data_IF_228717158011
#
_entry.id   IF_228717158011
#
_cell.length_a   1.000
_cell.length_b   1.000
_cell.length_c   1.000
_cell.angle_alpha   90.00
_cell.angle_beta   90.00
_cell.angle_gamma   90.00
#
_symmetry.space_group_name_H-M   'P 1'
#
loop_
_entity.id
_entity.type
_entity.pdbx_description
1 polymer ?
#
# COMPACT_ATOMS: atom_id res chain seq x y z
N UNK A 1 2.25 6.38 10.28
CA UNK A 1 2.95 5.84 10.44
C UNK A 1 4.00 6.11 10.27
N UNK A 2 4.86 6.70 11.63
CA UNK A 2 6.07 6.69 11.40
C UNK A 2 7.63 6.68 10.33
N UNK A 3 7.94 6.71 9.48
CA UNK A 3 8.61 6.34 8.05
C UNK A 3 10.12 6.53 8.36
N UNK A 4 10.72 6.71 10.00
CA UNK A 4 12.00 6.86 10.19
C UNK A 4 13.25 7.68 9.90
N UNK A 5 12.51 8.29 8.97
CA UNK A 5 12.80 9.80 8.26
C UNK A 5 12.87 11.02 8.89
N UNK A 6 11.97 11.12 9.81
CA UNK A 6 11.39 12.34 11.05
C UNK A 6 10.27 13.00 10.39
N UNK A 7 9.72 11.36 9.58
CA UNK A 7 8.54 12.17 9.52
C UNK A 7 7.22 10.91 9.87
N UNK A 8 6.03 11.11 9.66
CA UNK A 8 4.93 10.58 9.70
C UNK A 8 4.16 10.21 8.52
N UNK A 9 3.64 9.03 7.64
CA UNK A 9 3.04 9.15 6.42
C UNK A 9 1.11 8.98 7.14
N UNK A 10 0.66 9.90 6.73
CA UNK A 10 -0.87 9.02 6.94
C UNK A 10 -1.32 9.10 5.42
N UNK A 11 -1.76 7.98 5.61
CA UNK A 11 -2.80 7.37 4.30
C UNK A 11 -4.13 7.43 4.32
N UNK A 12 -4.91 8.34 3.29
CA UNK A 12 -6.59 7.73 3.67
C UNK A 12 -7.24 7.80 1.82
N UNK A 13 -8.32 7.23 2.13
CA UNK A 13 -9.20 7.36 0.94
C UNK A 13 -10.28 8.23 1.19
N UNK A 14 -10.53 8.95 -0.54
CA UNK A 14 -11.49 9.59 -0.58
C UNK A 14 -12.82 9.29 -1.35
N UNK A 15 -13.94 9.76 -0.92
CA UNK A 15 -14.88 8.75 -2.08
C UNK A 15 -15.75 8.04 -1.13
N UNK A 16 -17.12 7.55 -1.92
CA UNK A 16 -18.07 6.24 -1.36
C UNK A 16 -17.45 5.24 -1.53
N UNK A 17 -17.96 4.78 -0.67
CA UNK A 17 -18.30 3.08 -1.09
C UNK A 17 -18.84 2.84 -2.29
N UNK A 18 -18.59 1.53 -3.10
CA UNK A 18 -18.89 1.67 -4.15
C UNK A 18 -19.03 2.48 -5.54
N UNK A 19 -18.10 3.60 -5.40
CA UNK A 19 -17.37 4.28 -6.49
C UNK A 19 -15.89 4.20 -6.37
N UNK A 20 -15.24 4.82 -6.95
CA UNK A 20 -13.78 5.26 -7.07
C UNK A 20 -13.77 5.32 -5.92
N UNK A 21 -12.45 4.77 -5.34
CA UNK A 21 -11.92 5.91 -4.00
C UNK A 21 -10.28 6.37 -3.66
N UNK A 22 -10.36 7.02 -4.57
CA UNK A 22 -8.43 7.50 -4.59
C UNK A 22 -8.24 7.50 -3.21
N UNK A 23 -6.81 6.98 -3.44
CA UNK A 23 -6.08 6.67 -2.27
C UNK A 23 -5.03 8.24 -2.22
N UNK A 24 -4.66 8.61 -1.34
CA UNK A 24 -3.90 9.34 -0.72
C UNK A 24 -2.27 9.58 0.28
N UNK A 25 -1.77 9.72 -0.11
CA UNK A 25 -0.70 9.76 1.18
C UNK A 25 -0.09 10.94 1.43
N UNK A 26 0.36 11.72 2.51
CA UNK A 26 1.05 12.70 2.71
C UNK A 26 1.60 12.46 3.96
N UNK A 27 2.95 13.60 4.16
CA UNK A 27 3.93 13.34 4.83
C UNK A 27 3.66 15.10 5.92
N UNK A 28 4.17 14.40 7.56
CA UNK A 28 3.67 15.54 8.13
C UNK A 28 5.10 15.08 9.18
N UNK A 29 5.31 16.48 9.96
CA UNK A 29 6.44 17.01 10.77
C UNK A 29 5.96 16.91 12.10
N UNK A 30 6.32 16.06 13.13
CA UNK A 30 5.50 15.58 14.00
C UNK A 30 5.83 16.74 15.13
N UNK A 31 7.03 17.39 15.04
CA UNK A 31 7.71 18.85 15.89
C UNK A 31 7.22 19.85 15.36
N UNK A 32 6.93 20.39 14.32
CA UNK A 32 6.71 20.83 13.49
C UNK A 32 5.37 21.85 12.92
N UNK A 33 4.15 20.81 12.86
CA UNK A 33 3.38 20.75 12.15
C UNK A 33 3.14 20.66 10.69
N UNK A 34 4.28 20.82 9.88
CA UNK A 34 4.83 21.04 8.69
C UNK A 34 3.74 19.73 8.06
N UNK A 35 3.04 20.27 7.30
CA UNK A 35 2.61 19.47 6.19
C UNK A 35 3.36 19.22 5.12
N UNK A 36 3.52 18.23 4.10
CA UNK A 36 3.81 18.15 2.86
C UNK A 36 2.88 18.20 1.69
N UNK A 37 2.86 17.90 0.43
CA UNK A 37 2.44 17.81 -0.36
C UNK A 37 1.40 16.69 -0.12
N UNK A 38 0.08 16.77 -0.50
CA UNK A 38 -0.77 15.23 -0.97
C UNK A 38 -0.32 14.50 -2.26
N UNK A 39 -0.32 13.40 -2.64
CA UNK A 39 0.32 12.26 -3.29
C UNK A 39 -0.79 11.47 -3.64
N UNK A 40 -1.66 11.22 -4.96
CA UNK A 40 -2.58 10.63 -4.84
C UNK A 40 -2.10 9.73 -5.67
N UNK A 41 -2.26 8.22 -5.56
CA UNK A 41 -1.66 7.28 -5.47
C UNK A 41 -2.16 6.41 -6.28
N UNK A 42 -3.77 6.49 -6.71
CA UNK A 42 -4.55 5.40 -7.35
C UNK A 42 -4.82 6.24 -8.93
N UNK A 43 -5.23 5.80 -9.72
CA UNK A 43 -6.70 5.97 -10.52
C UNK A 43 -7.43 6.67 -10.10
N UNK A 44 -8.04 7.78 -11.05
CA UNK A 44 -9.27 8.37 -10.26
C UNK A 44 -10.67 7.58 -10.21
N UNK A 45 -10.92 6.44 -11.26
CA UNK A 45 -11.55 5.75 -11.72
C UNK A 45 -11.38 4.17 -11.27
N UNK A 46 -10.50 3.89 -10.20
CA UNK A 46 -10.09 2.78 -9.93
C UNK A 46 -11.00 2.22 -8.09
N UNK A 47 -11.60 1.31 -8.35
CA UNK A 47 -12.47 0.60 -7.21
C UNK A 47 -11.01 0.20 -5.77
N UNK A 48 -10.71 0.58 -5.06
CA UNK A 48 -10.19 0.00 -3.93
C UNK A 48 -10.92 -0.05 -2.53
N UNK A 49 -10.31 -1.61 -1.94
CA UNK A 49 -10.42 -1.82 -0.80
C UNK A 49 -9.87 -1.26 0.14
N UNK A 50 -8.80 -1.11 0.20
CA UNK A 50 -7.69 -0.83 1.36
C UNK A 50 -5.75 -0.16 0.80
N UNK A 51 -5.57 0.54 1.45
CA UNK A 51 -4.37 1.14 1.27
C UNK A 51 -4.11 0.73 3.02
N UNK A 52 -2.51 0.67 3.01
CA UNK A 52 -1.34 -0.03 3.99
C UNK A 52 -0.39 0.59 3.74
N UNK A 53 0.63 0.77 4.56
CA UNK A 53 1.98 1.77 4.89
C UNK A 53 2.43 1.34 5.67
N UNK A 54 4.03 0.48 5.45
CA UNK A 54 4.48 -0.04 6.47
C UNK A 54 5.73 0.42 5.96
N UNK A 55 6.56 0.43 7.32
CA UNK A 55 8.04 1.46 7.07
C UNK A 55 9.11 0.58 7.89
N UNK A 56 10.29 0.53 7.10
CA UNK A 56 11.66 0.13 7.70
C UNK A 56 12.55 1.16 8.44
N UNK A 57 13.14 0.65 9.28
CA UNK A 57 14.11 1.81 10.32
C UNK A 57 15.00 2.33 9.05
N UNK A 58 15.43 1.71 8.24
CA UNK A 58 16.22 2.18 6.60
C UNK A 58 15.52 3.42 6.40
N UNK A 59 14.16 4.13 6.37
CA UNK A 59 13.95 5.18 5.84
C UNK A 59 12.87 4.42 4.16
N UNK A 60 12.72 3.22 4.23
CA UNK A 60 12.38 2.37 3.19
C UNK A 60 10.41 2.58 3.37
N UNK A 61 9.92 2.77 3.00
CA UNK A 61 8.19 2.52 2.62
C UNK A 61 7.44 1.63 1.58
N UNK A 62 6.65 0.96 2.07
CA UNK A 62 6.15 0.05 1.15
C UNK A 62 4.52 0.29 1.28
N UNK A 63 3.93 0.70 0.47
CA UNK A 63 2.78 0.85 -0.03
C UNK A 63 1.90 -0.63 -0.39
N UNK A 64 1.26 -1.20 0.19
CA UNK A 64 0.43 -2.52 -0.41
C UNK A 64 -1.06 -1.98 -0.32
N UNK A 65 -1.29 -2.45 -1.44
CA UNK A 65 -2.54 -2.13 -1.85
C UNK A 65 -3.50 -3.50 -2.62
N UNK A 66 -4.83 -3.22 -2.23
CA UNK A 66 -5.77 -4.03 -2.83
C UNK A 66 -7.04 -3.26 -3.55
N UNK A 67 -6.76 -3.35 -4.89
CA UNK A 67 -7.74 -2.79 -5.75
C UNK A 67 -8.59 -3.64 -6.92
N UNK A 68 -9.47 -3.32 -7.26
CA UNK A 68 -10.39 -4.10 -8.21
C UNK A 68 -10.89 -3.14 -9.46
N UNK A 69 -11.45 -3.49 -9.83
CA UNK A 69 -12.74 -2.83 -10.92
C UNK A 69 -14.16 -3.22 -10.43
N UNK A 70 -14.85 -2.26 -9.99
CA UNK A 70 -16.00 -2.17 -9.75
C UNK A 70 -16.95 -3.16 -10.55
N UNK A 71 -17.27 -4.57 -9.88
CA UNK A 71 -18.43 -5.69 -10.05
C UNK A 71 -17.55 -7.23 -10.85
N UNK A 72 -16.05 -6.68 -10.85
CA UNK A 72 -15.19 -7.93 -11.29
C UNK A 72 -14.82 -8.59 -9.83
N UNK A 73 -14.37 -9.63 -10.86
CA UNK A 73 -14.08 -10.95 -9.74
C UNK A 73 -12.56 -10.66 -9.24
N UNK A 74 -11.60 -10.54 -9.89
CA UNK A 74 -10.15 -10.61 -9.90
C UNK A 74 -9.98 -8.96 -9.43
N UNK A 75 -9.82 -9.07 -7.87
CA UNK A 75 -9.23 -8.00 -7.29
C UNK A 75 -7.62 -8.12 -7.38
N UNK A 76 -6.70 -7.73 -6.75
CA UNK A 76 -5.44 -7.64 -6.85
C UNK A 76 -4.64 -6.93 -5.67
N UNK A 77 -3.96 -8.16 -4.91
CA UNK A 77 -2.72 -7.52 -4.31
C UNK A 77 -1.92 -6.81 -4.54
N UNK A 78 -0.97 -5.53 -4.54
CA UNK A 78 0.06 -5.46 -5.15
C UNK A 78 0.87 -4.20 -4.28
N UNK A 79 2.29 -3.97 -4.13
CA UNK A 79 3.12 -3.46 -3.68
C UNK A 79 4.15 -2.42 -4.60
N UNK A 80 3.95 -1.68 -3.93
CA UNK A 80 4.64 0.00 -4.52
C UNK A 80 5.95 0.26 -3.49
N UNK A 81 6.77 0.28 -3.64
CA UNK A 81 7.98 0.87 -2.93
C UNK A 81 8.38 2.04 -3.16
N UNK A 82 9.39 3.12 -1.86
CA UNK A 82 9.95 4.44 -2.27
C UNK A 82 11.27 4.33 -0.74
N UNK A 83 11.84 4.33 -1.75
CA UNK A 83 13.40 4.94 -1.24
C UNK A 83 13.65 6.08 -0.58
N UNK A 84 12.59 7.10 -0.50
CA UNK A 84 13.11 8.25 0.12
C UNK A 84 12.05 8.93 0.82
N UNK A 85 11.35 7.86 1.69
CA UNK A 85 10.59 7.94 3.07
C UNK A 85 9.53 8.49 2.42
N UNK A 86 9.07 8.23 1.37
CA UNK A 86 7.30 7.70 0.89
C UNK A 86 6.94 9.14 0.26
N UNK A 87 7.74 10.09 -0.36
CA UNK A 87 7.45 10.81 -1.17
C UNK A 87 7.12 10.86 -2.84
N UNK A 88 7.97 9.61 -3.37
CA UNK A 88 7.49 8.89 -4.58
C UNK A 88 7.68 7.51 -3.98
N UNK A 89 6.51 7.02 -5.29
CA UNK A 89 6.55 5.16 -4.94
C UNK A 89 6.83 4.65 -6.17
N UNK A 90 7.73 3.84 -6.78
CA UNK A 90 7.49 3.04 -8.03
C UNK A 90 6.65 2.00 -8.46
N UNK A 91 6.53 1.73 -9.82
CA UNK A 91 6.02 0.66 -10.08
C UNK A 91 5.12 -0.15 -9.15
N UNK A 92 3.85 -0.29 -9.19
CA UNK A 92 3.21 -1.48 -8.65
C UNK A 92 3.63 -2.64 -9.01
N UNK A 93 3.78 -3.88 -8.07
CA UNK A 93 4.37 -5.47 -8.32
C UNK A 93 3.10 -6.14 -7.82
N UNK A 94 2.58 -6.58 -8.91
CA UNK A 94 1.37 -8.14 -8.24
C UNK A 94 1.97 -8.35 -7.60
N UNK A 95 1.35 -8.89 -6.23
CA UNK A 95 1.72 -10.17 -5.80
C UNK A 95 0.88 -11.20 -5.91
N UNK A 96 -0.68 -11.10 -6.37
CA UNK A 96 -1.58 -12.18 -5.83
C UNK A 96 -3.00 -11.62 -6.72
N UNK A 97 -3.80 -12.41 -7.25
CA UNK A 97 -5.00 -12.24 -7.18
C UNK A 97 -5.85 -12.64 -6.16
N UNK A 98 -7.02 -12.04 -5.39
CA UNK A 98 -7.60 -12.19 -4.40
C UNK A 98 -9.07 -11.77 -4.64
N UNK A 99 -10.19 -12.43 -3.54
CA UNK A 99 -11.44 -12.23 -3.58
C UNK A 99 -12.00 -10.94 -3.06
N UNK A 100 -12.93 -9.97 -3.88
CA UNK A 100 -13.23 -8.84 -3.36
C UNK A 100 -13.48 -8.75 -1.47
N UNK A 101 -13.84 -9.98 -1.45
CA UNK A 101 -14.95 -9.76 0.25
C UNK A 101 -13.87 -10.62 0.74
N UNK A 102 -11.71 -10.05 0.50
CA UNK A 102 -11.10 -10.69 1.65
C UNK A 102 -10.45 -9.19 2.26
N UNK A 103 -10.06 -9.57 3.31
CA UNK A 103 -10.37 -8.22 4.34
C UNK A 103 -8.55 -7.47 4.05
N UNK A 104 -8.28 -6.03 4.27
CA UNK A 104 -6.91 -5.53 4.14
C UNK A 104 -6.26 -6.46 4.21
N UNK A 105 -5.02 -6.75 3.68
CA UNK A 105 -3.64 -6.99 3.82
C UNK A 105 -2.73 -6.68 5.02
N UNK A 106 -2.51 -7.78 5.73
CA UNK A 106 -1.05 -7.55 6.56
C UNK A 106 0.23 -7.10 6.44
N UNK A 107 0.76 -6.64 6.06
CA UNK A 107 2.05 -6.37 6.07
C UNK A 107 3.10 -5.80 6.90
N UNK A 108 4.39 -6.01 7.15
CA UNK A 108 5.63 -5.42 7.87
C UNK A 108 6.81 -5.43 7.12
N UNK A 109 7.41 -4.62 6.92
CA UNK A 109 8.64 -4.49 6.24
C UNK A 109 10.04 -4.95 7.33
N UNK A 110 10.95 -5.69 6.86
CA UNK A 110 11.82 -5.78 7.55
C UNK A 110 13.28 -4.80 7.61
N UNK A 111 13.90 -4.42 8.80
CA UNK A 111 15.20 -3.30 8.14
C UNK A 111 15.93 -3.78 6.76
N UNK A 112 16.48 -4.90 6.38
CA UNK A 112 17.32 -5.33 5.61
C UNK A 112 16.15 -5.55 4.15
N UNK A 113 14.88 -4.71 4.38
CA UNK A 113 13.80 -4.65 3.15
C UNK A 113 13.32 -5.92 2.89
N UNK A 114 13.08 -6.70 3.26
CA UNK A 114 11.87 -8.23 2.48
C UNK A 114 10.36 -7.72 3.46
N UNK A 115 9.92 -7.80 2.61
CA UNK A 115 8.31 -7.67 2.89
C UNK A 115 7.86 -9.00 3.21
N UNK A 116 6.81 -8.80 4.39
CA UNK A 116 6.26 -9.92 4.86
C UNK A 116 4.58 -9.55 4.98
N UNK A 117 3.83 -10.11 3.64
CA UNK A 117 2.56 -10.08 3.62
C UNK A 117 1.66 -10.79 3.84
N UNK A 118 0.40 -10.73 4.94
CA UNK A 118 -0.60 -12.01 4.89
C UNK A 118 -1.97 -11.39 3.92
N UNK A 119 -2.43 -12.04 3.31
CA UNK A 119 -4.25 -11.97 2.72
C UNK A 119 -4.58 -13.03 2.71
N UNK A 120 -5.39 -12.79 2.54
CA UNK A 120 -7.19 -14.15 2.44
C UNK A 120 -6.84 -14.00 0.83
N UNK A 121 -6.58 -14.89 0.05
CA UNK A 121 -7.48 -15.39 -1.33
C UNK A 121 -8.84 -15.09 -1.37
N UNK A 122 -9.61 -15.86 -0.50
CA UNK A 122 -10.83 -15.94 -0.23
C UNK A 122 -11.32 -16.18 1.06
N UNK A 123 -12.56 -16.02 1.61
CA UNK A 123 -12.68 -16.30 3.23
C UNK A 123 -12.23 -17.20 3.60
N UNK A 124 -12.09 -18.27 3.33
CA UNK A 124 -11.54 -19.69 3.87
C UNK A 124 -9.58 -19.83 3.98
N UNK A 125 -9.50 -19.15 3.08
CA UNK A 125 -7.81 -19.37 2.75
C UNK A 125 -7.07 -18.04 2.85
N UNK A 126 -6.16 -18.48 4.07
CA UNK A 126 -4.65 -17.33 4.63
C UNK A 126 -3.82 -17.74 3.43
N UNK A 127 -3.15 -16.75 2.87
CA UNK A 127 -1.55 -16.97 2.41
C UNK A 127 -0.53 -15.70 3.09
N UNK A 128 0.23 -16.27 3.11
CA UNK A 128 1.56 -15.38 3.49
C UNK A 128 2.56 -16.01 2.38
N UNK A 129 3.23 -14.78 2.80
CA UNK A 129 4.63 -14.66 1.35
C UNK A 129 5.47 -13.22 2.23
N UNK A 130 6.74 -13.86 1.79
CA UNK A 130 7.93 -13.14 2.10
C UNK A 130 9.47 -13.01 1.18
N UNK A 131 9.59 -12.12 0.89
CA UNK A 131 10.48 -11.55 0.16
C UNK A 131 10.94 -10.06 -0.31
N UNK A 132 11.86 -9.96 -1.16
CA UNK A 132 11.80 -8.94 -1.76
C UNK A 132 10.73 -8.67 -3.12
N UNK A 133 10.42 -7.62 -3.00
CA UNK A 133 9.49 -7.48 -4.33
C UNK A 133 10.16 -7.53 -5.61
N UNK A 134 9.92 -8.64 -6.13
CA UNK A 134 10.36 -8.14 -7.71
C UNK A 134 9.66 -7.81 -8.48
N UNK A 135 10.48 -6.31 -9.05
CA UNK A 135 9.72 -6.13 -10.49
C UNK A 135 9.36 -6.95 -11.40
N UNK A 136 8.06 -7.12 -12.50
CA UNK A 136 7.86 -7.66 -13.17
C UNK A 136 8.75 -8.14 -14.53
N UNK A 137 10.18 -7.10 -14.20
CA UNK A 137 11.02 -6.82 -15.25
C UNK A 137 12.78 -7.66 -14.80
N UNK A 138 12.41 -8.29 -14.01
CA UNK A 138 13.76 -8.76 -13.53
C UNK A 138 13.66 -10.59 -13.08
#
# INVERSE_FOLDING_TARGET
>A
MDNHAGRVLVVWEEGFAFTARPSWVRSFMPDSGELGEPVQLTAPDEAQACSRLVSAPSGRVALVRSRGHSFERDWVTEVSLSDDGGRTFGAPSVVDVIDPGAGCPAAGLAPYGDLYLAWTRDPSELRVSHGKPVRPCE
#
